data_IF_698138801245
#
_entry.id   IF_698138801245
#
_cell.length_a   1.000
_cell.length_b   1.000
_cell.length_c   1.000
_cell.angle_alpha   90.00
_cell.angle_beta   90.00
_cell.angle_gamma   90.00
#
_symmetry.space_group_name_H-M   'P 1'
#
loop_
_entity.id
_entity.type
_entity.pdbx_description
1 polymer ?
#
# COMPACT_ATOMS: atom_id res chain seq x y z
N UNK A 1 54.68 38.88 -77.61
CA UNK A 1 54.59 37.79 -76.97
C UNK A 1 53.67 37.65 -76.80
N UNK A 2 52.67 38.41 -76.16
CA UNK A 2 51.65 38.34 -75.34
C UNK A 2 49.92 37.93 -75.61
N UNK A 3 50.23 37.79 -76.98
CA UNK A 3 48.76 36.99 -78.01
C UNK A 3 48.39 35.76 -78.56
N UNK A 4 49.95 34.90 -77.76
CA UNK A 4 49.78 33.61 -77.89
C UNK A 4 49.56 32.52 -77.00
N UNK A 5 49.75 33.04 -75.75
CA UNK A 5 49.02 32.51 -74.60
C UNK A 5 47.61 32.48 -73.73
N UNK A 6 47.41 33.88 -74.51
CA UNK A 6 45.77 33.85 -74.19
C UNK A 6 45.02 33.35 -75.05
N UNK A 7 45.30 32.64 -75.99
CA UNK A 7 44.45 31.52 -76.96
C UNK A 7 44.63 29.96 -76.73
N UNK A 8 46.07 30.03 -75.82
CA UNK A 8 45.69 28.28 -75.18
C UNK A 8 45.02 28.09 -73.66
N UNK A 9 44.78 29.09 -73.25
CA UNK A 9 44.11 29.25 -71.94
C UNK A 9 42.75 28.88 -72.27
N UNK A 10 42.00 29.41 -73.22
CA UNK A 10 41.14 29.43 -73.68
C UNK A 10 40.47 27.78 -73.94
N UNK A 11 41.45 26.99 -74.91
CA UNK A 11 41.23 25.80 -75.47
C UNK A 11 41.20 24.73 -74.59
N UNK A 12 41.84 24.95 -73.34
CA UNK A 12 42.03 23.83 -72.00
C UNK A 12 41.11 24.12 -71.22
N UNK A 13 39.94 25.00 -71.14
CA UNK A 13 38.42 25.18 -70.49
C UNK A 13 37.09 24.95 -70.96
N UNK A 14 37.29 24.36 -72.13
CA UNK A 14 36.07 23.79 -72.75
C UNK A 14 36.00 22.51 -72.32
N UNK A 15 36.99 21.54 -72.09
CA UNK A 15 36.93 20.18 -72.23
C UNK A 15 36.63 19.59 -70.47
N UNK A 16 36.54 20.61 -69.85
CA UNK A 16 36.21 20.33 -68.54
C UNK A 16 34.47 20.03 -67.63
N UNK A 17 33.52 20.24 -68.75
CA UNK A 17 32.02 20.41 -68.68
C UNK A 17 31.38 19.07 -69.15
N UNK A 18 32.33 18.25 -69.59
CA UNK A 18 31.42 17.30 -70.61
C UNK A 18 31.55 15.14 -69.32
N UNK A 19 31.65 15.71 -68.29
CA UNK A 19 31.59 14.58 -67.34
C UNK A 19 31.31 15.22 -65.82
N UNK A 20 30.14 14.77 -66.36
CA UNK A 20 28.85 14.14 -65.27
C UNK A 20 27.61 14.17 -65.73
N UNK A 21 27.18 13.37 -66.26
CA UNK A 21 25.91 12.84 -66.26
C UNK A 21 25.67 11.23 -66.41
N UNK A 22 26.04 10.58 -65.44
CA UNK A 22 25.45 9.32 -65.33
C UNK A 22 24.82 9.28 -63.60
N UNK A 23 23.59 9.29 -63.81
CA UNK A 23 22.84 9.03 -63.14
C UNK A 23 22.31 7.63 -62.93
N UNK A 24 23.88 7.40 -61.69
CA UNK A 24 23.35 5.81 -61.41
C UNK A 24 22.08 5.81 -60.60
N UNK A 25 20.83 5.57 -61.40
CA UNK A 25 19.83 4.85 -60.48
C UNK A 25 20.37 3.77 -59.55
N UNK A 26 20.33 4.21 -58.74
CA UNK A 26 20.33 3.46 -57.14
C UNK A 26 19.43 2.56 -57.07
N UNK A 27 19.50 1.85 -57.79
CA UNK A 27 18.12 0.33 -57.30
C UNK A 27 18.07 0.82 -55.87
N UNK A 28 17.44 1.55 -55.15
CA UNK A 28 16.64 1.56 -53.63
C UNK A 28 16.63 -0.64 -53.93
N UNK A 29 17.20 -0.99 -52.94
CA UNK A 29 17.33 -2.60 -52.89
C UNK A 29 15.89 -2.16 -52.07
N UNK A 30 14.63 -2.63 -52.54
CA UNK A 30 13.41 -2.94 -51.95
C UNK A 30 13.46 -3.01 -50.07
N UNK A 31 13.26 -2.01 -49.74
CA UNK A 31 13.71 -2.96 -47.86
C UNK A 31 12.15 -3.77 -47.93
N UNK A 32 12.53 -4.71 -47.00
CA UNK A 32 11.20 -5.40 -46.69
C UNK A 32 11.19 -5.52 -45.31
N UNK A 33 10.30 -4.51 -45.59
CA UNK A 33 9.21 -4.34 -43.61
C UNK A 33 8.42 -6.10 -43.32
N UNK A 34 9.11 -6.02 -41.81
CA UNK A 34 8.69 -7.35 -40.60
C UNK A 34 7.30 -6.60 -40.43
N UNK A 35 6.02 -7.41 -40.25
CA UNK A 35 4.83 -7.19 -39.72
C UNK A 35 4.24 -8.09 -39.12
N UNK A 36 3.44 -7.97 -38.31
CA UNK A 36 2.54 -9.14 -37.32
C UNK A 36 1.18 -8.31 -37.66
N UNK A 37 0.14 -9.26 -36.87
CA UNK A 37 -1.06 -9.00 -36.13
C UNK A 37 -0.89 -9.12 -34.67
N UNK A 38 -1.62 -7.66 -33.85
CA UNK A 38 -1.76 -7.89 -32.76
C UNK A 38 -2.76 -9.19 -32.66
N UNK A 39 -1.91 -9.95 -31.39
CA UNK A 39 -2.96 -10.78 -30.49
C UNK A 39 -3.62 -10.66 -29.69
N UNK A 40 -3.94 -11.28 -29.62
CA UNK A 40 -5.45 -11.87 -28.44
C UNK A 40 -4.43 -12.73 -27.43
N UNK A 41 -4.42 -12.25 -25.98
CA UNK A 41 -4.11 -13.45 -25.05
C UNK A 41 -4.75 -12.82 -23.44
N UNK A 42 -4.59 -13.68 -22.73
CA UNK A 42 -5.23 -13.46 -21.44
C UNK A 42 -3.57 -13.06 -20.69
N UNK A 43 -3.51 -11.92 -20.30
CA UNK A 43 -2.61 -11.79 -19.56
C UNK A 43 -3.14 -10.56 -18.05
N UNK A 44 -1.78 -10.76 -17.16
CA UNK A 44 -1.92 -9.94 -15.70
C UNK A 44 -1.66 -8.44 -16.07
N UNK A 45 -2.72 -7.85 -14.69
CA UNK A 45 -1.04 -6.09 -14.95
C UNK A 45 -1.62 -6.32 -13.44
N UNK A 46 -0.12 -5.72 -13.00
CA UNK A 46 0.03 -5.55 -11.34
C UNK A 46 0.03 -4.37 -11.14
N UNK A 47 -0.65 -3.74 -10.66
CA UNK A 47 -1.00 -2.34 -9.74
C UNK A 47 0.00 -1.96 -8.55
N UNK A 48 0.92 -0.94 -8.05
CA UNK A 48 1.66 -1.05 -7.13
C UNK A 48 0.99 0.33 -6.17
N UNK A 49 0.59 0.46 -4.86
CA UNK A 49 0.33 1.44 -4.37
C UNK A 49 1.23 1.80 -2.87
N UNK A 50 1.95 2.57 -2.71
CA UNK A 50 2.49 2.79 -1.68
C UNK A 50 1.54 2.43 -0.47
N UNK A 51 1.88 1.33 0.66
CA UNK A 51 1.30 1.21 2.04
C UNK A 51 1.92 1.31 3.28
N UNK A 52 1.08 1.92 4.42
CA UNK A 52 1.41 1.76 5.49
C UNK A 52 1.23 0.60 6.19
N UNK A 53 1.83 -0.24 7.24
CA UNK A 53 2.01 -1.11 7.84
C UNK A 53 1.89 -0.94 9.46
N UNK A 54 0.80 -1.42 9.83
CA UNK A 54 0.00 -1.17 10.77
C UNK A 54 0.23 -2.81 11.60
N UNK A 55 0.25 -3.09 13.25
CA UNK A 55 -0.61 -3.90 13.85
C UNK A 55 -1.73 -4.15 14.10
N UNK A 56 -2.49 -4.84 13.81
CA UNK A 56 -3.78 -5.05 14.11
C UNK A 56 -4.20 -4.85 15.60
N UNK A 57 -3.49 -4.83 16.53
CA UNK A 57 -4.06 -3.91 18.19
C UNK A 57 -2.20 -2.98 18.16
N UNK A 58 -2.62 -2.11 18.59
CA UNK A 58 -1.24 -0.65 19.02
C UNK A 58 -2.12 -0.04 19.35
N UNK A 59 -1.26 0.19 21.06
CA UNK A 59 -2.00 1.04 22.09
C UNK A 59 -1.10 1.55 22.94
N UNK A 60 -0.90 3.03 23.95
CA UNK A 60 -0.47 3.53 24.14
C UNK A 60 -0.88 2.88 25.74
N UNK A 61 0.20 2.29 26.52
CA UNK A 61 -0.17 1.94 27.75
C UNK A 61 0.49 3.34 28.51
N UNK A 62 -0.41 4.11 28.96
CA UNK A 62 -0.46 5.25 30.24
C UNK A 62 -1.05 4.63 31.67
N UNK A 63 -0.53 5.88 32.37
CA UNK A 63 -0.81 5.66 33.85
C UNK A 63 -1.90 6.49 33.92
N UNK A 64 -2.87 5.59 34.78
CA UNK A 64 -4.06 6.18 35.63
C UNK A 64 -3.79 6.71 36.42
N UNK A 65 -2.53 6.34 37.48
CA UNK A 65 -2.61 7.06 38.91
C UNK A 65 -0.80 7.70 38.54
N UNK A 66 -1.18 8.93 39.61
CA UNK A 66 -0.22 9.48 39.88
C UNK A 66 0.85 8.90 40.95
N UNK A 67 2.44 9.12 40.42
CA UNK A 67 3.49 8.49 42.02
C UNK A 67 4.59 8.30 40.97
N UNK A 68 5.77 8.16 42.02
CA UNK A 68 7.30 7.18 41.65
C UNK A 68 6.84 6.24 41.10
N UNK A 69 7.54 5.72 39.74
CA UNK A 69 7.77 4.68 38.94
C UNK A 69 8.22 3.86 39.96
N UNK A 70 8.18 3.07 41.10
CA UNK A 70 8.71 2.14 42.05
C UNK A 70 9.89 0.93 41.23
N UNK A 71 9.04 0.06 40.27
CA UNK A 71 9.21 -1.24 39.25
C UNK A 71 8.93 -0.84 37.87
N UNK A 72 9.81 -1.65 37.05
CA UNK A 72 10.00 -2.02 36.01
C UNK A 72 10.17 -3.51 35.92
N UNK A 73 9.03 -4.81 35.27
CA UNK A 73 9.01 -5.78 35.30
C UNK A 73 9.56 -6.15 34.20
N UNK A 74 9.60 -5.07 32.81
CA UNK A 74 9.71 -5.77 31.39
C UNK A 74 11.07 -4.99 30.92
N UNK A 75 11.24 -5.24 29.53
CA UNK A 75 12.49 -4.67 28.97
C UNK A 75 11.61 -4.05 27.51
N UNK A 76 12.22 -3.15 26.82
CA UNK A 76 12.15 -2.89 25.13
C UNK A 76 12.55 -4.16 24.54
N UNK A 77 11.20 -4.30 23.78
CA UNK A 77 11.74 -5.28 22.47
C UNK A 77 11.03 -6.56 23.11
N UNK A 78 10.47 -6.62 24.34
CA UNK A 78 10.35 -8.09 25.23
C UNK A 78 8.40 -8.30 24.97
N UNK A 79 8.00 -9.56 24.44
CA UNK A 79 7.38 -10.31 23.97
C UNK A 79 6.53 -10.35 25.82
N UNK A 80 5.07 -9.80 26.26
CA UNK A 80 4.65 -10.22 27.30
C UNK A 80 3.23 -10.71 26.80
N UNK A 81 2.42 -11.06 27.60
CA UNK A 81 1.18 -11.92 27.79
C UNK A 81 0.18 -10.98 28.40
N UNK A 82 -0.65 -11.20 27.98
CA UNK A 82 -2.15 -10.48 28.19
C UNK A 82 -2.18 -10.53 30.38
N UNK A 83 -2.39 -9.69 30.54
CA UNK A 83 -2.42 -9.74 32.01
C UNK A 83 -0.93 -9.49 32.90
N UNK A 84 -0.07 -9.62 32.60
CA UNK A 84 1.30 -9.53 33.37
C UNK A 84 1.30 -8.22 33.19
N UNK A 85 2.60 -8.14 34.64
CA UNK A 85 2.68 -6.99 35.23
C UNK A 85 3.59 -6.33 34.43
N UNK A 86 3.63 -4.54 33.90
CA UNK A 86 4.76 -4.07 33.20
C UNK A 86 5.32 -3.40 34.00
N UNK A 87 4.37 -2.43 34.57
CA UNK A 87 4.45 -1.15 35.52
C UNK A 87 4.39 -1.59 37.18
N UNK A 88 5.47 -0.93 38.11
CA UNK A 88 4.34 -0.50 39.29
C UNK A 88 4.72 0.86 39.75
N UNK A 89 3.70 1.76 40.04
CA UNK A 89 3.92 2.95 40.57
C UNK A 89 3.44 2.90 42.29
N UNK A 90 4.40 3.56 42.98
CA UNK A 90 4.53 3.31 44.28
C UNK A 90 3.24 3.22 45.20
N UNK A 91 3.11 2.19 45.65
CA UNK A 91 1.15 1.91 46.01
C UNK A 91 0.92 2.26 47.62
N UNK A 92 2.19 2.85 48.16
CA UNK A 92 2.20 3.07 49.62
C UNK A 92 0.61 4.16 50.22
N UNK A 93 0.34 5.40 49.18
CA UNK A 93 -0.36 6.25 49.29
C UNK A 93 -1.08 5.48 49.35
N UNK A 94 -1.93 4.78 47.98
CA UNK A 94 -3.48 4.18 47.96
C UNK A 94 -3.33 3.02 48.68
N UNK A 95 -2.63 2.20 49.28
CA UNK A 95 -2.78 1.13 51.12
C UNK A 95 -3.43 2.19 51.82
N UNK A 96 -2.40 3.06 52.09
CA UNK A 96 -3.20 3.71 53.30
C UNK A 96 -4.74 4.56 52.96
N UNK A 97 -5.33 4.64 52.24
CA UNK A 97 -6.53 5.42 51.52
C UNK A 97 -7.08 4.02 51.39
N UNK A 98 -7.11 2.93 50.79
CA UNK A 98 -7.85 1.45 51.05
C UNK A 98 -7.87 1.19 52.57
N UNK A 99 -7.18 0.98 53.36
CA UNK A 99 -7.16 0.92 54.94
C UNK A 99 -7.73 1.60 55.64
N UNK A 100 -7.93 3.19 55.39
CA UNK A 100 -9.24 4.08 55.83
C UNK A 100 -10.50 3.59 55.36
N UNK A 101 -10.92 3.36 54.33
CA UNK A 101 -11.74 2.98 53.99
C UNK A 101 -12.60 1.84 54.15
N UNK A 102 -11.28 0.83 54.69
CA UNK A 102 -11.66 -0.26 55.22
C UNK A 102 -12.15 -0.37 56.40
N UNK A 103 -11.60 1.20 57.80
CA UNK A 103 -11.96 1.02 58.68
C UNK A 103 -13.07 1.80 58.89
N UNK A 104 -13.99 2.62 57.89
CA UNK A 104 -15.03 3.35 57.60
C UNK A 104 -16.33 2.27 57.43
N UNK A 105 -15.56 1.75 57.12
CA UNK A 105 -16.56 -0.11 56.37
C UNK A 105 -17.37 -0.25 57.76
N UNK A 106 -15.90 -0.67 58.18
CA UNK A 106 -16.23 -1.72 59.46
C UNK A 106 -16.92 -0.73 60.46
N UNK A 107 -16.64 0.86 61.38
CA UNK A 107 -17.36 1.35 61.50
C UNK A 107 -18.78 1.15 61.33
N UNK A 108 -19.25 1.97 59.96
CA UNK A 108 -20.55 1.59 59.52
C UNK A 108 -21.26 0.31 59.52
N UNK A 109 -20.71 -0.64 59.60
CA UNK A 109 -20.82 -2.23 59.71
C UNK A 109 -21.56 -2.61 61.37
N UNK A 110 -21.10 -1.76 62.14
CA UNK A 110 -20.87 -1.53 63.62
C UNK A 110 -22.25 -0.95 63.49
N UNK A 111 -22.64 0.10 63.17
CA UNK A 111 -23.53 1.08 63.43
C UNK A 111 -24.65 0.86 63.05
N UNK A 112 -24.50 -0.20 61.76
CA UNK A 112 -26.21 -1.09 61.54
C UNK A 112 -26.65 -2.08 62.13
N UNK A 113 -25.27 -2.75 62.58
CA UNK A 113 -25.45 -3.99 63.55
C UNK A 113 -26.30 -3.68 65.12
N UNK A 114 -25.67 -2.53 65.21
CA UNK A 114 -26.42 -2.04 66.62
C UNK A 114 -27.91 -1.40 66.08
N UNK A 115 -28.37 -0.28 65.04
CA UNK A 115 -29.49 -0.19 64.61
C UNK A 115 -30.37 -1.19 64.59
N UNK A 116 -30.27 -1.97 63.98
CA UNK A 116 -30.67 -3.76 63.50
C UNK A 116 -30.86 -4.33 64.55
N UNK A 117 -30.04 -3.95 65.50
CA UNK A 117 -30.82 -4.91 66.84
C UNK A 117 -31.81 -3.95 67.69
N UNK A 118 -31.84 -2.68 67.77
CA UNK A 118 -32.52 -1.92 68.60
C UNK A 118 -33.68 -1.58 67.60
N UNK A 119 -33.86 -2.00 66.52
CA UNK A 119 -35.00 -1.58 65.60
C UNK A 119 -35.44 -2.97 65.84
N UNK A 120 -35.46 -4.22 66.12
CA UNK A 120 -35.67 -5.33 65.96
C UNK A 120 -36.47 -5.54 67.44
N UNK A 121 -36.16 -4.95 68.31
CA UNK A 121 -36.37 -4.53 70.28
C UNK A 121 -37.90 -3.67 69.31
N UNK A 122 -37.76 -3.06 69.32
CA UNK A 122 -38.90 -2.01 68.66
C UNK A 122 -38.14 -0.55 69.37
N UNK A 123 -36.53 -0.43 69.71
CA UNK A 123 -36.61 0.48 70.61
C UNK A 123 -35.82 1.86 69.67
N UNK A 124 -35.46 1.85 68.79
CA UNK A 124 -35.36 2.46 67.09
C UNK A 124 -36.36 2.66 65.87
N UNK A 125 -36.72 3.20 65.26
CA UNK A 125 -37.23 3.58 64.33
C UNK A 125 -36.89 2.57 63.47
N UNK A 126 -37.70 1.70 61.82
CA UNK A 126 -36.85 1.38 61.01
C UNK A 126 -36.44 2.39 60.16
N UNK A 127 -36.46 4.00 59.72
CA UNK A 127 -35.86 4.52 59.35
C UNK A 127 -34.45 4.60 59.75
N UNK A 128 -34.13 5.02 61.14
CA UNK A 128 -32.77 4.56 61.62
C UNK A 128 -32.03 3.79 61.07
N UNK A 129 -32.64 2.08 61.11
CA UNK A 129 -32.12 1.05 60.36
C UNK A 129 -31.55 1.46 58.98
N UNK A 130 -32.44 1.81 58.46
CA UNK A 130 -32.31 2.38 56.52
C UNK A 130 -31.35 3.36 56.70
N UNK A 131 -31.19 4.30 57.51
CA UNK A 131 -30.27 5.10 57.24
C UNK A 131 -28.63 4.69 57.39
N UNK A 132 -28.41 4.25 58.74
CA UNK A 132 -27.40 3.32 59.44
C UNK A 132 -27.09 2.05 58.25
N UNK A 133 -28.12 1.40 57.09
CA UNK A 133 -27.97 0.56 55.99
C UNK A 133 -27.25 1.54 54.66
N UNK A 134 -27.75 2.89 54.57
CA UNK A 134 -27.24 4.03 53.75
C UNK A 134 -25.65 4.34 53.88
N UNK A 135 -25.38 4.42 55.47
CA UNK A 135 -24.41 4.56 55.42
C UNK A 135 -23.48 3.79 55.17
N UNK A 136 -23.53 2.42 55.61
CA UNK A 136 -22.32 1.39 55.39
C UNK A 136 -22.27 1.24 53.84
N UNK A 137 -23.27 1.16 52.70
CA UNK A 137 -23.73 1.23 51.16
C UNK A 137 -22.60 2.32 50.74
N UNK A 138 -22.60 3.47 51.13
CA UNK A 138 -21.85 4.47 51.20
C UNK A 138 -20.24 4.21 51.32
N UNK A 139 -20.02 3.58 52.75
CA UNK A 139 -18.66 3.53 53.29
C UNK A 139 -17.88 2.02 51.98
N UNK A 140 -18.53 1.68 51.40
CA UNK A 140 -18.40 0.23 51.23
C UNK A 140 -18.07 0.73 49.30
N UNK A 141 -18.92 1.54 48.84
CA UNK A 141 -18.58 2.25 47.67
C UNK A 141 -16.99 2.93 47.55
N UNK A 142 -17.12 3.88 48.68
CA UNK A 142 -15.73 4.44 49.07
C UNK A 142 -14.58 3.69 49.14
N UNK A 143 -14.39 2.15 49.87
CA UNK A 143 -13.95 1.48 49.76
C UNK A 143 -13.33 0.68 48.25
N UNK A 144 -14.48 0.52 47.69
CA UNK A 144 -14.05 0.00 46.08
C UNK A 144 -13.51 1.06 45.36
N UNK A 145 -13.94 2.63 45.41
CA UNK A 145 -13.31 3.21 44.59
C UNK A 145 -11.34 3.16 45.03
N UNK A 146 -11.48 3.40 46.73
CA UNK A 146 -10.16 2.76 46.93
C UNK A 146 -9.39 1.83 46.26
N UNK A 147 -10.03 1.12 46.33
CA UNK A 147 -9.56 -0.93 46.29
C UNK A 147 -9.12 -0.41 44.47
N UNK A 148 -9.39 0.16 43.69
CA UNK A 148 -9.56 0.80 42.52
C UNK A 148 -8.30 1.63 41.83
N UNK A 149 -7.86 2.54 42.57
CA UNK A 149 -6.95 3.43 42.75
C UNK A 149 -6.20 2.58 43.06
N UNK A 150 -6.09 1.69 43.76
CA UNK A 150 -4.94 1.11 44.52
C UNK A 150 -4.56 0.26 43.17
N UNK A 151 -5.40 -0.56 42.15
CA UNK A 151 -5.31 -1.79 41.36
C UNK A 151 -4.54 -0.64 40.29
N UNK A 152 -4.72 0.72 40.03
CA UNK A 152 -3.94 1.10 38.72
C UNK A 152 -2.70 1.81 38.99
N UNK A 153 -1.85 1.59 39.76
CA UNK A 153 -0.92 1.57 40.36
C UNK A 153 -0.16 0.29 40.07
N UNK A 154 -0.86 -0.85 39.61
CA UNK A 154 0.17 -2.27 39.40
C UNK A 154 -0.91 -2.23 37.33
N UNK A 155 0.11 -1.40 36.38
CA UNK A 155 -0.29 -1.62 35.38
C UNK A 155 0.36 -3.19 34.47
N UNK A 156 -1.08 -3.47 34.22
CA UNK A 156 -1.04 -4.98 33.14
C UNK A 156 -1.28 -4.66 31.74
N UNK A 157 -0.27 -5.61 30.95
CA UNK A 157 -0.77 -5.71 30.14
C UNK A 157 -2.41 -5.77 29.32
N UNK A 158 -3.33 -5.12 28.57
CA UNK A 158 -4.13 -5.43 28.11
C UNK A 158 -4.26 -7.10 26.78
N UNK A 159 -3.48 -6.96 26.42
CA UNK A 159 -3.75 -7.81 25.54
C UNK A 159 -1.68 -8.87 24.87
N UNK A 160 -1.54 -9.58 24.47
CA UNK A 160 -0.49 -10.12 24.48
C UNK A 160 0.31 -9.84 23.30
N UNK A 161 1.84 -9.18 23.20
CA UNK A 161 2.09 -8.19 21.94
C UNK A 161 3.70 -7.92 22.50
N UNK A 162 4.48 -7.24 21.86
CA UNK A 162 6.26 -6.58 21.94
C UNK A 162 5.59 -5.58 22.55
N UNK A 163 6.48 -5.17 23.59
CA UNK A 163 6.90 -3.91 24.50
C UNK A 163 7.40 -3.39 23.53
N UNK A 164 7.51 -1.61 23.22
CA UNK A 164 8.26 -0.83 22.53
C UNK A 164 8.80 0.08 23.27
N UNK A 165 9.10 1.22 23.27
CA UNK A 165 10.07 1.81 23.73
C UNK A 165 9.93 2.24 25.27
N UNK A 166 10.47 2.33 26.19
CA UNK A 166 10.17 2.70 27.84
C UNK A 166 10.63 4.45 28.17
N UNK A 167 10.28 5.61 27.55
CA UNK A 167 10.53 6.73 27.83
C UNK A 167 11.29 7.21 29.09
N UNK A 168 10.22 6.61 30.33
CA UNK A 168 10.64 6.94 31.83
C UNK A 168 11.50 5.39 32.47
N UNK A 169 11.94 6.36 33.32
CA UNK A 169 12.96 5.35 34.40
C UNK A 169 12.14 4.82 36.00
N UNK A 170 13.75 3.60 36.57
CA UNK A 170 12.92 3.63 37.87
C UNK A 170 12.91 4.88 38.43
N UNK A 171 12.30 5.11 39.55
CA UNK A 171 12.76 6.22 40.17
C UNK A 171 11.94 7.74 39.51
N UNK A 172 11.20 7.91 38.41
CA UNK A 172 10.68 9.02 37.52
C UNK A 172 9.27 9.56 38.50
N UNK A 173 9.34 10.54 38.30
CA UNK A 173 7.85 11.04 39.10
C UNK A 173 6.70 10.93 37.76
N UNK A 174 5.81 10.51 37.95
CA UNK A 174 4.65 9.55 37.03
C UNK A 174 3.13 10.59 37.61
N UNK A 175 2.99 11.16 36.28
CA UNK A 175 1.49 12.34 36.48
C UNK A 175 0.53 11.06 35.31
N UNK A 176 -0.73 11.44 36.25
CA UNK A 176 -1.96 10.96 35.30
C UNK A 176 -2.17 11.03 33.84
N UNK A 177 -2.22 9.63 32.92
CA UNK A 177 -2.01 10.11 31.80
C UNK A 177 -0.56 9.88 31.45
N UNK A 178 0.36 9.59 31.52
CA UNK A 178 1.69 9.74 31.19
C UNK A 178 1.93 8.40 30.77
N UNK A 179 2.64 8.49 29.51
CA UNK A 179 2.98 8.01 28.56
C UNK A 179 4.14 6.54 29.16
N UNK A 180 3.73 5.15 29.48
CA UNK A 180 4.62 4.16 29.75
C UNK A 180 5.58 3.87 28.75
N UNK A 181 4.76 3.27 27.95
CA UNK A 181 4.96 2.85 26.70
C UNK A 181 4.44 2.34 25.82
N UNK A 182 4.50 1.53 24.21
CA UNK A 182 3.30 1.33 23.57
C UNK A 182 3.53 -0.32 23.31
N UNK A 183 2.04 -0.58 23.28
CA UNK A 183 1.96 -2.44 23.22
C UNK A 183 1.23 -2.74 21.49
N UNK A 184 2.34 -3.81 21.19
CA UNK A 184 2.12 -4.05 19.65
C UNK A 184 1.66 -5.22 19.48
N UNK A 185 0.20 -6.21 19.43
CA UNK A 185 0.11 -6.94 18.92
C UNK A 185 0.34 -7.23 16.84
N UNK A 186 1.59 -8.24 16.65
CA UNK A 186 2.19 -8.17 15.90
C UNK A 186 1.95 -9.62 14.90
N UNK A 187 0.60 -10.48 15.42
CA UNK A 187 0.91 -11.18 14.85
C UNK A 187 0.15 -11.87 13.40
N UNK A 188 -0.76 -10.49 13.61
CA UNK A 188 -1.39 -10.47 12.05
C UNK A 188 -1.42 -8.71 11.86
N UNK A 189 -1.30 -8.25 10.72
CA UNK A 189 -0.94 -7.02 9.84
C UNK A 189 -2.21 -6.25 9.36
N UNK A 190 -1.95 -5.13 9.60
CA UNK A 190 -3.06 -4.45 8.25
C UNK A 190 -2.16 -3.79 7.68
N UNK A 191 -2.15 -3.37 6.13
CA UNK A 191 -1.79 -2.88 5.15
C UNK A 191 -2.97 -1.56 5.13
N UNK A 192 -2.58 0.07 4.89
CA UNK A 192 -3.21 0.62 4.50
C UNK A 192 -2.99 1.60 2.94
N UNK A 193 -3.37 1.30 2.20
CA UNK A 193 -2.93 1.50 1.02
C UNK A 193 -3.93 2.97 0.15
N UNK A 194 -3.78 4.32 -0.60
CA UNK A 194 -4.42 4.71 -1.08
C UNK A 194 -5.17 4.27 -2.77
N UNK A 195 -5.80 4.50 -2.88
CA UNK A 195 -6.34 4.03 -4.47
C UNK A 195 -7.44 5.43 -4.85
N UNK A 196 -6.69 5.67 -6.18
CA UNK A 196 -7.24 6.85 -6.69
C UNK A 196 -8.87 6.26 -7.35
N UNK A 197 -9.77 7.44 -7.28
CA UNK A 197 -11.29 7.05 -7.32
C UNK A 197 -11.30 6.84 -8.89
N UNK A 198 -10.49 6.58 -9.93
CA UNK A 198 -10.37 6.06 -11.25
C UNK A 198 -9.87 4.61 -11.58
N UNK A 199 -9.03 4.01 -10.50
CA UNK A 199 -8.78 2.57 -9.88
C UNK A 199 -9.25 1.95 -8.88
N UNK A 200 -10.54 3.03 -8.43
CA UNK A 200 -11.76 2.34 -7.08
C UNK A 200 -12.68 1.88 -7.76
N UNK A 201 -13.05 2.93 -9.23
CA UNK A 201 -14.27 2.32 -9.89
C UNK A 201 -13.69 1.60 -10.87
N UNK A 202 -12.68 1.36 -11.49
CA UNK A 202 -12.30 0.55 -11.93
C UNK A 202 -12.51 -1.39 -11.36
N UNK A 203 -11.73 -1.20 -9.83
CA UNK A 203 -12.05 -2.05 -8.88
C UNK A 203 -13.05 -2.57 -8.63
N UNK A 204 -13.95 -1.32 -8.88
CA UNK A 204 -15.72 -2.00 -8.43
C UNK A 204 -16.48 -2.43 -9.67
N UNK A 205 -16.45 -2.10 -10.52
CA UNK A 205 -16.92 -2.72 -12.06
C UNK A 205 -16.31 -3.86 -12.37
N UNK A 206 -15.08 -4.33 -11.92
CA UNK A 206 -14.80 -5.84 -12.49
C UNK A 206 -14.83 -6.52 -10.96
N UNK A 207 -15.24 -6.43 -10.27
CA UNK A 207 -15.22 -7.44 -9.26
C UNK A 207 -15.47 -8.96 -9.71
N UNK A 208 -16.10 -9.00 -10.38
CA UNK A 208 -16.48 -10.60 -10.74
C UNK A 208 -15.69 -11.04 -11.54
N UNK A 209 -14.90 -10.40 -12.16
CA UNK A 209 -14.12 -11.22 -13.04
C UNK A 209 -12.67 -11.46 -12.61
N UNK A 210 -12.60 -11.13 -11.17
CA UNK A 210 -11.15 -10.98 -10.14
C UNK A 210 -10.94 -11.94 -9.09
N UNK A 211 -11.76 -12.98 -9.45
CA UNK A 211 -11.48 -14.43 -8.96
C UNK A 211 -10.84 -14.53 -7.31
N UNK A 212 -10.40 -13.12 -6.96
CA UNK A 212 -9.87 -13.52 -5.83
C UNK A 212 -9.31 -12.08 -4.79
N UNK A 213 -9.99 -11.17 -3.65
CA UNK A 213 -9.43 -9.98 -3.06
C UNK A 213 -7.79 -10.10 -2.70
N UNK A 214 -6.89 -11.38 -3.19
CA UNK A 214 -5.56 -11.26 -2.64
C UNK A 214 -4.85 -10.20 -2.83
N UNK A 215 -4.13 -9.88 -2.53
CA UNK A 215 -2.69 -8.95 -2.77
C UNK A 215 -1.67 -9.92 -2.25
N UNK A 216 -0.67 -8.80 -2.69
CA UNK A 216 1.01 -9.12 -2.62
C UNK A 216 1.62 -7.88 -1.50
N UNK A 217 2.39 -8.12 -0.81
CA UNK A 217 2.94 -7.15 -0.06
C UNK A 217 4.42 -7.26 -0.02
N UNK A 218 5.22 -5.79 -0.68
CA UNK A 218 5.98 -5.76 -1.36
C UNK A 218 6.80 -5.35 -0.41
N UNK A 219 8.07 -5.50 0.13
CA UNK A 219 8.23 -4.75 1.34
C UNK A 219 9.57 -3.72 1.01
N UNK A 220 9.79 -2.78 2.27
CA UNK A 220 10.66 -1.79 1.94
C UNK A 220 12.08 -2.07 0.82
N UNK A 221 12.87 -3.52 0.93
CA UNK A 221 13.57 -4.44 0.80
C UNK A 221 13.66 -4.54 -1.30
N UNK A 222 12.47 -4.63 -1.74
CA UNK A 222 11.77 -4.54 -3.01
C UNK A 222 11.53 -6.34 -3.14
N UNK A 223 11.39 -6.97 -2.10
CA UNK A 223 11.19 -8.60 -2.15
C UNK A 223 9.68 -8.52 -1.63
N UNK A 224 9.23 -9.85 -2.31
CA UNK A 224 7.71 -9.95 -1.71
C UNK A 224 7.27 -10.37 -0.62
N UNK A 225 6.80 -9.98 0.52
CA UNK A 225 6.15 -11.08 1.61
C UNK A 225 5.76 -12.39 1.41
N UNK A 226 6.11 -13.19 2.01
CA UNK A 226 5.63 -14.54 1.65
C UNK A 226 4.52 -15.18 1.59
N UNK A 227 3.78 -14.35 2.29
CA UNK A 227 2.25 -14.74 2.57
C UNK A 227 1.31 -13.50 2.01
N UNK A 228 -0.11 -13.87 1.35
CA UNK A 228 -0.77 -13.24 0.53
C UNK A 228 -1.83 -12.41 2.07
N UNK A 229 -1.80 -11.40 1.18
CA UNK A 229 -3.21 -11.10 1.98
C UNK A 229 -3.99 -10.70 1.50
N UNK A 230 -5.37 -10.10 2.20
CA UNK A 230 -6.54 -10.60 1.62
C UNK A 230 -7.80 -8.58 2.08
N UNK A 231 -7.69 -7.97 0.68
CA UNK A 231 -8.72 -6.70 1.35
C UNK A 231 -9.89 -6.92 1.82
N UNK A 232 -9.96 -6.44 3.19
CA UNK A 232 -10.76 -6.61 3.90
C UNK A 232 -11.86 -5.34 4.19
N UNK A 233 -11.30 -4.56 3.90
CA UNK A 233 -12.04 -3.12 3.90
C UNK A 233 -11.66 -1.47 3.15
N UNK A 234 -12.42 -1.27 2.34
CA UNK A 234 -12.46 -0.02 1.73
C UNK A 234 -13.49 0.85 2.56
N UNK A 235 -12.71 1.92 3.02
CA UNK A 235 -13.30 3.10 3.45
C UNK A 235 -14.60 4.16 2.36
N UNK A 236 -15.58 3.95 3.77
CA UNK A 236 -16.69 5.04 2.90
C UNK A 236 -16.48 6.36 2.63
N UNK A 237 -15.36 6.93 2.44
CA UNK A 237 -15.51 8.46 2.01
C UNK A 237 -14.29 8.59 1.02
N UNK A 238 -13.89 9.50 0.00
CA UNK A 238 -12.82 10.15 -0.50
C UNK A 238 -12.51 10.91 -0.01
N UNK A 239 -11.36 11.11 0.38
CA UNK A 239 -10.43 12.23 0.87
C UNK A 239 -10.63 13.34 -0.42
N UNK A 240 -11.26 14.50 0.00
CA UNK A 240 -11.28 15.21 -0.70
C UNK A 240 -10.23 16.17 -1.27
N UNK A 241 -9.19 16.20 -0.45
CA UNK A 241 -7.67 17.16 -1.18
C UNK A 241 -7.23 16.38 -1.84
N UNK A 242 -7.04 14.67 -2.03
CA UNK A 242 -6.25 13.92 -2.48
C UNK A 242 -6.70 13.43 -4.05
N UNK A 243 -8.25 13.44 -3.23
CA UNK A 243 -9.33 11.94 -4.50
C UNK A 243 -8.80 10.96 -4.46
N UNK A 244 -8.63 10.11 -3.13
CA UNK A 244 -8.43 8.74 -2.94
C UNK A 244 -8.80 8.61 -2.17
N UNK A 245 -9.32 7.26 -1.81
CA UNK A 245 -9.69 6.33 -1.07
C UNK A 245 -9.11 4.90 -0.59
N UNK A 246 -8.94 5.05 0.96
CA UNK A 246 -7.98 3.97 2.00
C UNK A 246 -8.49 2.90 1.55
N UNK A 247 -7.68 1.82 1.22
CA UNK A 247 -7.80 0.67 1.16
C UNK A 247 -7.46 -0.31 2.08
N UNK A 248 -7.94 -1.35 3.32
CA UNK A 248 -7.19 -1.81 3.92
C UNK A 248 -7.00 -3.33 3.44
N UNK A 249 -6.12 -4.00 3.51
CA UNK A 249 -5.50 -5.88 3.19
C UNK A 249 -5.08 -5.90 4.54
N UNK A 250 -5.36 -6.93 5.14
CA UNK A 250 -4.86 -7.83 6.19
C UNK A 250 -3.72 -9.25 5.72
N UNK A 251 -2.87 -8.89 6.96
CA UNK A 251 -1.91 -10.09 6.39
C UNK A 251 -1.48 -11.09 7.41
N UNK A 252 -1.37 -12.01 7.51
CA UNK A 252 -1.06 -13.26 8.59
C UNK A 252 0.71 -13.12 8.41
N UNK A 253 1.22 -12.65 10.14
CA UNK A 253 2.57 -12.71 10.19
C UNK A 253 3.23 -13.37 11.21
N UNK A 254 3.25 -14.85 10.62
CA UNK A 254 3.56 -15.92 11.76
C UNK A 254 5.29 -15.97 12.06
N UNK A 255 5.44 -15.30 10.92
CA UNK A 255 7.34 -15.47 11.48
C UNK A 255 7.70 -13.79 12.01
N UNK A 256 6.75 -13.16 12.49
CA UNK A 256 6.83 -11.72 12.95
C UNK A 256 7.71 -10.93 12.52
N UNK A 257 7.94 -11.36 11.12
CA UNK A 257 9.02 -10.20 9.73
C UNK A 257 8.44 -8.48 10.14
N UNK A 258 7.08 -8.68 9.75
CA UNK A 258 6.56 -7.42 9.74
C UNK A 258 6.16 -6.49 11.21
N UNK A 259 6.70 -5.28 11.52
CA UNK A 259 5.94 -4.82 12.76
C UNK A 259 5.72 -3.34 12.34
N UNK A 260 4.67 -3.08 13.34
CA UNK A 260 3.84 -1.78 12.89
C UNK A 260 4.96 -0.36 13.16
N UNK A 261 4.66 0.22 11.84
CA UNK A 261 5.27 1.47 11.18
C UNK A 261 5.82 1.14 10.20
N UNK A 262 6.12 0.17 9.85
CA UNK A 262 6.81 -0.28 8.62
C UNK A 262 6.15 0.10 7.52
N UNK A 263 6.81 0.65 5.92
CA UNK A 263 6.56 0.88 4.63
C UNK A 263 6.62 -0.33 3.35
N UNK A 264 5.84 -0.37 2.90
CA UNK A 264 5.69 -1.12 2.14
C UNK A 264 4.88 -0.67 0.49
N UNK A 265 4.98 -1.39 -0.42
CA UNK A 265 3.79 -1.29 -2.05
C UNK A 265 2.58 -3.03 -1.68
N UNK A 266 1.86 -1.94 -1.52
CA UNK A 266 0.65 -3.07 -2.00
C UNK A 266 0.35 -3.91 -3.82
N UNK A 267 0.77 -4.92 -4.39
CA UNK A 267 0.87 -5.26 -5.57
C UNK A 267 -0.51 -5.76 -5.36
N UNK A 268 -1.48 -5.20 -6.57
CA UNK A 268 -2.76 -5.90 -6.76
C UNK A 268 -2.81 -6.56 -8.13
N UNK A 269 -2.93 -7.65 -8.55
CA UNK A 269 -2.94 -8.29 -9.69
C UNK A 269 -3.98 -8.47 -10.42
N UNK A 270 -3.98 -7.94 -11.28
CA UNK A 270 -5.58 -7.73 -12.11
C UNK A 270 -5.41 -8.29 -13.86
N UNK A 271 -6.50 -9.42 -13.54
CA UNK A 271 -6.37 -9.90 -14.95
C UNK A 271 -7.21 -9.77 -15.94
N UNK A 272 -6.52 -9.71 -17.50
CA UNK A 272 -7.38 -8.85 -18.15
C UNK A 272 -7.32 -10.23 -19.84
N UNK A 273 -8.82 -10.72 -19.42
CA UNK A 273 -9.08 -11.74 -20.83
C UNK A 273 -9.20 -11.28 -22.37
N UNK A 274 -8.50 -11.89 -22.92
CA UNK A 274 -8.84 -11.33 -24.42
C UNK A 274 -8.33 -10.11 -24.46
N UNK A 275 -6.65 -9.59 -23.87
CA UNK A 275 -6.38 -8.29 -24.52
C UNK A 275 -5.88 -8.23 -25.52
N UNK A 276 -6.24 -7.16 -26.45
CA UNK A 276 -5.30 -7.15 -27.40
C UNK A 276 -3.95 -6.72 -27.79
N UNK A 277 -2.98 -7.11 -27.80
CA UNK A 277 -1.58 -7.00 -27.38
C UNK A 277 -0.43 -6.72 -28.43
N UNK A 278 0.18 -5.54 -28.91
CA UNK A 278 1.09 -5.27 -29.69
C UNK A 278 2.54 -4.91 -29.00
N UNK A 279 3.92 -5.19 -29.80
CA UNK A 279 5.25 -4.71 -29.56
C UNK A 279 5.07 -3.30 -29.41
N UNK A 280 5.60 -3.06 -28.28
CA UNK A 280 6.26 -1.59 -27.81
C UNK A 280 6.93 -0.74 -28.95
N UNK A 281 7.91 -1.94 -29.90
CA UNK A 281 8.47 -1.17 -30.91
C UNK A 281 8.03 -1.38 -32.33
N UNK A 282 6.95 -1.55 -32.33
CA UNK A 282 5.80 -1.49 -33.19
C UNK A 282 5.16 -0.13 -33.00
N UNK A 283 5.44 0.59 -32.42
CA UNK A 283 4.56 2.17 -32.60
C UNK A 283 5.99 3.29 -32.19
N UNK A 284 5.51 4.17 -32.51
CA UNK A 284 5.50 5.45 -32.91
C UNK A 284 4.98 7.02 -31.65
N UNK A 285 5.83 7.93 -31.59
CA UNK A 285 5.16 9.00 -30.63
C UNK A 285 5.14 10.11 -31.85
N UNK A 286 3.50 10.56 -31.40
CA UNK A 286 3.60 12.14 -32.14
C UNK A 286 2.92 12.89 -31.18
N UNK A 287 3.08 13.76 -30.53
CA UNK A 287 2.82 14.86 -29.93
C UNK A 287 2.07 14.35 -28.74
N UNK A 288 2.52 13.59 -27.76
CA UNK A 288 1.58 12.81 -26.75
C UNK A 288 0.98 11.52 -27.21
N UNK A 289 0.51 11.38 -28.46
CA UNK A 289 -0.43 10.35 -28.97
C UNK A 289 0.90 9.12 -29.80
N UNK A 290 0.77 8.22 -29.10
CA UNK A 290 0.94 6.70 -30.10
C UNK A 290 0.33 6.07 -31.29
N UNK A 291 0.85 6.14 -32.21
CA UNK A 291 0.42 5.88 -33.71
C UNK A 291 1.29 4.38 -33.83
N UNK A 292 0.47 3.33 -34.96
CA UNK A 292 1.41 2.41 -35.38
C UNK A 292 0.92 2.64 -36.79
N UNK A 293 1.71 2.01 -37.77
CA UNK A 293 1.52 1.62 -39.68
C UNK A 293 0.47 0.36 -39.80
N UNK A 294 -0.12 0.23 -40.21
CA UNK A 294 -1.36 -0.38 -40.50
C UNK A 294 -0.94 -0.37 -42.19
N UNK A 295 -0.78 -1.71 -42.24
CA UNK A 295 -0.33 -2.47 -44.13
C UNK A 295 -1.67 -2.56 -44.75
N UNK A 296 -1.83 -2.22 -45.52
CA UNK A 296 -3.40 -2.50 -46.61
C UNK A 296 -3.07 -4.06 -47.40
N UNK A 297 -3.80 -4.90 -47.91
CA UNK A 297 -3.67 -6.04 -48.95
C UNK A 297 -3.06 -5.11 -49.99
N UNK A 298 -3.02 -4.14 -50.38
CA UNK A 298 -2.10 -3.55 -51.76
C UNK A 298 -0.57 -3.19 -51.18
N UNK A 299 -0.55 -3.26 -49.97
CA UNK A 299 0.90 -3.12 -49.46
C UNK A 299 1.10 -1.30 -49.18
N UNK A 300 0.33 -0.74 -48.74
CA UNK A 300 -0.15 0.75 -49.05
C UNK A 300 0.06 0.52 -46.62
N UNK A 301 1.04 1.73 -46.89
CA UNK A 301 1.42 1.65 -45.18
C UNK A 301 0.43 2.74 -45.09
N UNK A 302 -0.07 2.74 -43.97
CA UNK A 302 -1.43 4.00 -42.68
C UNK A 302 -0.91 4.08 -41.63
N UNK A 303 -0.93 5.30 -41.38
CA UNK A 303 -0.71 6.02 -39.74
C UNK A 303 -2.30 5.67 -39.32
N UNK A 304 -1.90 4.87 -37.98
CA UNK A 304 -3.43 4.96 -37.50
C UNK A 304 -3.41 5.14 -35.59
N UNK A 305 -3.97 6.43 -35.18
CA UNK A 305 -3.48 6.56 -33.54
C UNK A 305 -4.25 5.31 -33.16
N UNK A 306 -3.33 4.91 -31.76
CA UNK A 306 -4.05 3.90 -31.27
C UNK A 306 -3.96 4.36 -29.40
N UNK A 307 -5.17 4.47 -28.85
CA UNK A 307 -5.17 4.37 -27.54
C UNK A 307 -5.07 2.76 -26.52
N UNK A 308 -3.91 3.46 -25.83
CA UNK A 308 -3.28 1.81 -24.85
C UNK A 308 -3.68 1.95 -23.67
N UNK A 309 -4.17 1.38 -22.81
CA UNK A 309 -5.25 0.99 -22.20
C UNK A 309 -4.18 0.48 -21.29
N UNK A 310 -3.15 -0.42 -20.74
CA UNK A 310 -1.92 -0.43 -20.17
C UNK A 310 -0.61 -1.16 -20.61
N UNK A 311 0.14 -0.38 -19.84
CA UNK A 311 1.81 -0.69 -20.94
C UNK A 311 2.61 -1.68 -19.95
N UNK A 312 2.95 -2.87 -20.54
CA UNK A 312 3.41 -3.62 -20.13
C UNK A 312 4.93 -3.99 -20.29
N UNK A 313 5.52 -5.09 -19.56
CA UNK A 313 7.62 -4.56 -20.44
C UNK A 313 7.32 -5.23 -21.76
N UNK A 314 7.98 -4.22 -22.27
CA UNK A 314 8.08 -4.79 -23.51
C UNK A 314 6.70 -4.51 -25.25
N UNK A 315 5.70 -4.41 -24.18
CA UNK A 315 4.56 -4.47 -24.61
C UNK A 315 3.09 -3.56 -24.48
N UNK A 316 2.27 -3.47 -25.09
CA UNK A 316 1.06 -2.77 -25.19
C UNK A 316 -0.38 -3.46 -25.32
N UNK A 317 -1.24 -2.97 -24.37
CA UNK A 317 -2.65 -3.66 -24.14
C UNK A 317 -3.25 -2.84 -25.05
N UNK A 318 -3.84 -2.45 -25.92
CA UNK A 318 -4.31 -1.70 -26.58
C UNK A 318 -6.38 -1.43 -26.42
N UNK A 319 -6.48 -0.46 -26.28
CA UNK A 319 -7.87 -0.09 -25.43
C UNK A 319 -8.75 -0.23 -27.35
N UNK A 320 -8.01 0.41 -28.30
CA UNK A 320 -9.04 1.06 -29.07
C UNK A 320 -8.04 1.06 -30.86
N UNK A 321 -8.20 1.83 -31.40
CA UNK A 321 -7.30 2.10 -33.01
C UNK A 321 -6.92 0.95 -33.75
N UNK A 322 -7.00 -0.40 -33.14
CA UNK A 322 -6.35 -1.59 -34.19
C UNK A 322 -6.97 -2.54 -34.02
N UNK A 323 -7.50 -3.50 -34.83
CA UNK A 323 -8.20 -5.07 -34.67
C UNK A 323 -7.35 -5.70 -34.69
N UNK A 324 -7.85 -7.47 -34.32
CA UNK A 324 -6.94 -9.00 -34.46
C UNK A 324 -6.25 -8.99 -35.82
N UNK A 325 -6.97 -7.92 -37.06
CA UNK A 325 -6.92 -8.54 -38.43
C UNK A 325 -5.81 -7.43 -39.10
N UNK A 326 -5.52 -6.42 -38.11
CA UNK A 326 -4.91 -5.85 -38.87
C UNK A 326 -3.35 -6.31 -39.26
N UNK A 327 -2.36 -5.58 -40.06
CA UNK A 327 -1.06 -5.55 -40.19
C UNK A 327 -0.35 -4.74 -39.80
N UNK A 328 0.30 -4.79 -38.52
CA UNK A 328 1.16 -3.61 -38.29
C UNK A 328 2.57 -3.93 -38.52
N UNK A 329 3.44 -2.87 -38.75
CA UNK A 329 4.42 -2.23 -39.03
C UNK A 329 5.32 -3.23 -37.45
N UNK A 330 6.58 -3.70 -37.42
CA UNK A 330 7.07 -4.08 -36.08
C UNK A 330 8.88 -3.82 -35.65
N UNK A 331 8.78 -3.13 -37.38
CA UNK A 331 10.66 -2.41 -37.54
C UNK A 331 10.46 -1.84 -39.11
N UNK A 332 11.44 -0.57 -38.48
CA UNK A 332 11.34 0.23 -39.54
C UNK A 332 10.40 1.20 -39.25
N UNK A 333 9.69 1.71 -38.64
CA UNK A 333 8.69 3.30 -38.00
C UNK A 333 9.07 3.55 -38.23
N UNK A 334 10.31 4.20 -38.08
CA UNK A 334 11.53 5.63 -38.80
C UNK A 334 11.68 5.96 -39.68
N UNK A 335 11.78 4.68 -40.69
CA UNK A 335 12.08 5.13 -42.17
C UNK A 335 10.85 5.21 -42.95
N UNK A 336 9.14 4.78 -42.65
CA UNK A 336 8.46 4.67 -43.77
C UNK A 336 7.79 5.72 -43.39
N UNK A 337 6.48 6.63 -44.18
CA UNK A 337 5.87 7.22 -44.50
C UNK A 337 4.71 6.45 -44.72
N UNK A 338 3.41 7.66 -43.99
CA UNK A 338 1.92 7.59 -44.76
C UNK A 338 2.02 7.41 -45.73
N UNK A 339 0.52 6.40 -46.39
CA UNK A 339 0.84 6.42 -47.89
C UNK A 339 1.96 5.60 -48.89
N UNK A 340 3.19 5.30 -48.23
CA UNK A 340 4.14 4.51 -48.78
C UNK A 340 3.42 3.29 -49.07
N UNK A 341 3.98 2.69 -50.02
CA UNK A 341 4.00 1.58 -50.65
C UNK A 341 5.03 0.70 -50.10
N UNK A 342 5.23 -0.37 -49.35
CA UNK A 342 6.38 -1.21 -49.12
C UNK A 342 5.61 -2.74 -49.43
N UNK A 343 7.10 -3.28 -49.29
CA UNK A 343 6.90 -5.31 -49.74
C UNK A 343 7.32 -4.86 -48.18
N UNK A 344 6.48 -6.54 -47.84
CA UNK A 344 6.09 -6.55 -46.53
C UNK A 344 6.73 -8.13 -46.29
N UNK A 345 7.07 -8.55 -45.08
CA UNK A 345 7.01 -10.08 -44.76
C UNK A 345 6.62 -10.39 -43.32
N UNK A 346 5.54 -11.53 -43.74
CA UNK A 346 4.51 -11.53 -42.31
C UNK A 346 5.39 -12.03 -40.98
N UNK A 347 5.59 -12.06 -40.13
CA UNK A 347 6.07 -13.05 -38.91
C UNK A 347 4.58 -13.02 -37.86
N UNK A 348 5.39 -14.57 -37.50
CA UNK A 348 4.18 -15.18 -36.45
C UNK A 348 3.88 -14.22 -35.19
N UNK A 349 2.82 -13.76 -34.70
CA UNK A 349 2.64 -12.84 -33.65
C UNK A 349 3.33 -13.52 -32.14
N UNK A 350 3.44 -15.10 -32.11
CA UNK A 350 3.84 -15.90 -31.37
C UNK A 350 5.65 -16.01 -30.89
N UNK A 351 5.88 -15.85 -31.95
CA UNK A 351 7.14 -15.64 -32.55
C UNK A 351 7.91 -14.57 -32.28
N UNK A 352 7.43 -13.20 -32.60
CA UNK A 352 7.33 -11.55 -32.38
C UNK A 352 7.43 -11.57 -30.42
N UNK A 353 6.41 -12.34 -29.82
CA UNK A 353 6.22 -12.30 -28.30
C UNK A 353 7.85 -13.27 -28.17
N UNK A 354 7.86 -14.36 -28.30
CA UNK A 354 9.07 -15.28 -27.93
C UNK A 354 10.24 -14.19 -28.06
N UNK A 355 10.77 -13.77 -29.15
CA UNK A 355 12.28 -13.09 -29.30
C UNK A 355 12.51 -11.44 -28.74
N UNK A 356 11.01 -10.96 -27.87
CA UNK A 356 11.00 -10.02 -26.71
C UNK A 356 11.25 -10.80 -25.69
N UNK A 357 10.79 -11.59 -25.19
CA UNK A 357 11.90 -12.66 -24.14
C UNK A 357 12.82 -12.68 -23.72
N UNK A 358 13.39 -13.14 -24.75
CA UNK A 358 14.81 -13.42 -24.66
C UNK A 358 15.90 -12.25 -24.74
N UNK A 359 15.45 -10.97 -24.87
CA UNK A 359 16.28 -9.78 -24.65
C UNK A 359 16.17 -9.02 -23.37
N UNK A 360 16.04 -9.68 -22.48
CA UNK A 360 15.56 -9.23 -20.82
C UNK A 360 16.52 -9.84 -20.04
N UNK A 361 17.27 -11.31 -20.32
CA UNK A 361 18.49 -11.87 -19.40
C UNK A 361 20.01 -10.97 -19.59
#
# INVERSE_FOLDING_TARGET
>A
MMKRVVSSLALGSLLLFASCNSKKEEKEEATIYPVTNPMKMDTVINKEFVAQIQSVKNIEVRAQEKGFLEKIFVDEGQFVHQGQTLFQIMPKLYQAELLKAQAEVEQASIELKNASTLANNNIVSKNEKAMAKAKLDAANAEMKLAQTHLSFTNIKAPFSGIINRIPLKLGSLIDEGALLTSLSDNNEIYTYFNVSEPEYLNYQTHVNDRGSNQVTLIMANGEAFPQKGEIQTIEGEFDNETGNIAFRAKFPNTNKLLRNGQTGKIRMTLPLQNALIIPQKATYEIQDQKYVFVVDKNGVVKSRNIKVAYELPDLYVIASGISGEDKILIEGVQKVKDDQKVKVTFQDPKKVLQTLKLKAE
#
